data_IF_372529717940
#
_entry.id   IF_372529717940
#
_cell.length_a   1.000
_cell.length_b   1.000
_cell.length_c   1.000
_cell.angle_alpha   90.00
_cell.angle_beta   90.00
_cell.angle_gamma   90.00
#
_symmetry.space_group_name_H-M   'P 1'
#
loop_
_entity.id
_entity.type
_entity.pdbx_description
1 polymer ?
#
# COMPACT_ATOMS: atom_id res chain seq x y z
N UNK A 1 -1.98 11.15 -11.30
CA UNK A 1 -3.02 9.90 -11.25
C UNK A 1 -3.48 10.59 -9.87
N UNK A 2 -5.15 10.31 -9.79
CA UNK A 2 -6.06 9.99 -8.74
C UNK A 2 -6.10 8.44 -8.50
N UNK A 3 -6.37 8.28 -7.36
CA UNK A 3 -6.93 6.94 -7.15
C UNK A 3 -7.48 6.58 -8.09
N UNK A 4 -9.11 7.24 -8.38
CA UNK A 4 -9.82 6.27 -9.09
C UNK A 4 -9.02 6.34 -10.88
N UNK A 5 -8.37 7.03 -11.00
CA UNK A 5 -7.43 7.34 -11.96
C UNK A 5 -6.63 5.68 -12.62
N UNK A 6 -5.81 5.73 -11.07
CA UNK A 6 -5.06 4.41 -10.80
C UNK A 6 -5.83 3.22 -10.80
N UNK A 7 -7.26 3.05 -10.04
CA UNK A 7 -7.93 1.48 -10.12
C UNK A 7 -8.67 1.52 -11.70
N UNK A 8 -8.96 2.66 -12.70
CA UNK A 8 -8.82 2.35 -13.60
C UNK A 8 -7.92 2.11 -14.86
N UNK A 9 -7.04 2.47 -14.08
CA UNK A 9 -5.58 2.16 -15.23
C UNK A 9 -5.06 0.73 -15.17
N UNK A 10 -5.19 0.61 -13.48
CA UNK A 10 -4.68 -0.99 -13.21
C UNK A 10 -5.82 -1.75 -13.66
N UNK A 11 -7.12 -1.77 -13.52
CA UNK A 11 -8.20 -2.48 -14.25
C UNK A 11 -8.00 -2.88 -15.80
N UNK A 12 -8.06 -1.85 -16.63
CA UNK A 12 -7.83 -1.84 -18.15
C UNK A 12 -6.28 -2.68 -18.13
N UNK A 13 -5.36 -2.18 -17.80
CA UNK A 13 -4.38 -2.83 -17.77
C UNK A 13 -3.82 -4.85 -17.30
N UNK A 14 -4.69 -5.00 -16.19
CA UNK A 14 -5.23 -6.41 -15.61
C UNK A 14 -6.13 -7.02 -17.10
N UNK A 15 -7.14 -6.05 -17.04
CA UNK A 15 -7.83 -6.96 -18.77
C UNK A 15 -7.39 -7.28 -19.86
N UNK A 16 -6.33 -6.39 -20.15
CA UNK A 16 -5.60 -6.37 -21.36
C UNK A 16 -4.00 -6.92 -21.31
N UNK A 17 -3.50 -6.82 -20.98
CA UNK A 17 -2.08 -7.29 -20.53
C UNK A 17 -2.11 -8.45 -19.37
N UNK A 18 -2.80 -8.18 -18.30
CA UNK A 18 -2.57 -9.17 -17.34
C UNK A 18 -3.62 -10.53 -17.66
N UNK A 19 -4.29 -10.64 -18.93
CA UNK A 19 -5.68 -11.50 -18.98
C UNK A 19 -6.99 -11.20 -18.30
N UNK A 20 -6.67 -11.49 -16.46
CA UNK A 20 -7.42 -11.33 -15.92
C UNK A 20 -6.82 -11.30 -14.11
N UNK A 21 -7.76 -11.15 -13.57
CA UNK A 21 -7.53 -10.67 -11.87
C UNK A 21 -6.80 -12.50 -11.31
N UNK A 22 -6.42 -12.48 -10.52
CA UNK A 22 -6.16 -13.75 -9.42
C UNK A 22 -7.21 -13.74 -8.95
N UNK A 23 -7.20 -14.91 -8.24
CA UNK A 23 -8.22 -14.73 -7.61
C UNK A 23 -7.67 -13.91 -6.13
N UNK A 24 -8.69 -13.72 -5.19
CA UNK A 24 -8.95 -12.68 -3.71
C UNK A 24 -7.94 -13.46 -3.08
N UNK A 25 -7.80 -14.73 -2.67
CA UNK A 25 -6.96 -15.14 -1.59
C UNK A 25 -5.41 -15.02 -2.15
N UNK A 26 -5.14 -15.14 -3.57
CA UNK A 26 -3.84 -15.20 -4.08
C UNK A 26 -3.47 -13.82 -3.59
N UNK A 27 -4.27 -13.27 -4.56
CA UNK A 27 -3.74 -11.43 -4.17
C UNK A 27 -3.79 -11.40 -2.82
N UNK A 28 -4.26 -11.44 -1.86
CA UNK A 28 -4.13 -11.54 -0.71
C UNK A 28 -2.79 -12.06 0.33
N UNK A 29 -2.13 -13.04 -0.33
CA UNK A 29 -0.90 -13.78 -0.79
C UNK A 29 -0.10 -12.40 -1.11
N UNK A 30 -0.34 -12.20 -2.07
CA UNK A 30 0.67 -11.29 -2.52
C UNK A 30 1.06 -9.81 -2.52
N UNK A 31 0.29 -9.51 -1.92
CA UNK A 31 -0.19 -8.42 -0.85
C UNK A 31 0.72 -8.92 0.43
N UNK A 32 0.45 -9.86 1.33
CA UNK A 32 1.67 -9.91 1.89
C UNK A 32 2.85 -9.79 1.57
N UNK A 33 3.04 -10.81 0.46
CA UNK A 33 4.47 -10.59 -0.04
C UNK A 33 4.96 -9.45 -0.14
N UNK A 34 4.70 -8.86 -1.06
CA UNK A 34 5.01 -6.91 -0.86
C UNK A 34 5.11 -6.06 -0.02
N UNK A 35 4.32 -6.68 1.35
CA UNK A 35 4.77 -6.00 2.31
C UNK A 35 5.79 -6.40 3.35
N UNK A 36 6.09 -7.52 2.87
CA UNK A 36 7.37 -8.13 3.62
C UNK A 36 8.49 -7.59 3.43
N UNK A 37 8.62 -7.30 1.44
CA UNK A 37 9.64 -6.65 1.12
C UNK A 37 10.17 -5.70 1.82
N UNK A 38 8.55 -4.18 1.99
CA UNK A 38 8.79 -2.97 2.19
C UNK A 38 9.46 -2.87 3.56
N UNK A 39 8.79 -3.92 4.94
CA UNK A 39 9.27 -4.43 5.81
C UNK A 39 10.45 -4.97 6.14
N UNK A 40 11.05 -5.50 5.24
CA UNK A 40 12.26 -5.81 5.15
C UNK A 40 13.48 -4.58 4.78
N UNK A 41 13.08 -3.83 4.04
CA UNK A 41 13.91 -2.49 3.52
C UNK A 41 13.80 -1.38 4.67
N UNK A 42 12.23 -1.43 5.35
CA UNK A 42 12.25 -0.98 6.78
C UNK A 42 13.05 -1.07 7.68
N UNK A 43 13.46 -2.81 7.98
CA UNK A 43 13.93 -2.74 9.34
C UNK A 43 15.54 -2.85 9.21
N UNK A 44 15.94 -2.63 7.61
CA UNK A 44 17.52 -2.85 7.79
C UNK A 44 17.80 -1.24 7.67
N UNK A 45 16.97 -0.42 6.88
CA UNK A 45 17.31 1.19 6.64
C UNK A 45 16.85 2.26 7.99
N UNK A 46 16.27 1.98 8.25
CA UNK A 46 15.33 2.92 9.26
C UNK A 46 15.60 1.68 10.42
N UNK A 47 15.40 0.99 11.00
CA UNK A 47 15.67 -0.21 11.97
C UNK A 47 17.38 0.10 12.48
N UNK A 48 16.99 -0.97 13.85
CA UNK A 48 18.17 -1.70 13.85
C UNK A 48 19.08 -3.00 13.45
N UNK A 49 18.19 -3.53 12.58
CA UNK A 49 19.22 -4.54 11.54
C UNK A 49 20.51 -4.01 10.82
N UNK A 50 21.52 -5.14 10.33
CA UNK A 50 22.14 -4.56 9.61
C UNK A 50 22.09 -4.87 8.11
N UNK A 51 22.23 -3.55 7.32
CA UNK A 51 21.92 -3.45 5.67
C UNK A 51 23.12 -4.70 5.15
N UNK A 52 22.58 -5.37 4.56
CA UNK A 52 22.56 -6.24 3.55
C UNK A 52 23.38 -5.80 2.63
N UNK A 53 24.55 -6.41 1.88
CA UNK A 53 25.03 -6.20 0.61
C UNK A 53 23.92 -5.91 -0.68
N UNK A 54 23.13 -7.34 -0.81
CA UNK A 54 22.43 -7.74 -1.44
C UNK A 54 21.56 -6.84 -1.56
N UNK A 55 20.94 -5.81 -0.58
CA UNK A 55 19.52 -4.73 -0.27
C UNK A 55 19.97 -3.50 -0.46
N UNK A 56 21.35 -3.39 -1.23
CA UNK A 56 21.86 -2.07 -1.00
C UNK A 56 21.35 -1.24 -2.67
N UNK A 57 20.75 -2.11 -3.63
CA UNK A 57 20.09 -1.70 -4.87
C UNK A 57 18.52 -1.66 -4.56
N UNK A 58 18.08 -1.90 -3.48
CA UNK A 58 16.52 -2.10 -3.65
C UNK A 58 16.16 -0.48 -3.30
N UNK A 59 14.80 0.03 -4.28
CA UNK A 59 14.23 1.10 -3.87
C UNK A 59 12.97 0.97 -2.87
N UNK A 60 13.25 2.04 -2.31
CA UNK A 60 11.93 1.57 -0.88
C UNK A 60 10.72 2.21 -1.68
N UNK A 61 10.23 3.08 -2.60
CA UNK A 61 9.63 3.29 -3.20
C UNK A 61 8.92 2.57 -4.58
N UNK A 62 9.78 1.70 -4.97
CA UNK A 62 9.76 0.28 -5.80
C UNK A 62 8.25 -0.29 -5.35
N UNK A 63 9.04 -0.99 -3.98
CA UNK A 63 8.39 -1.46 -2.69
C UNK A 63 7.10 -1.28 -2.75
N UNK A 64 7.34 0.13 -1.90
CA UNK A 64 5.60 0.51 -1.78
C UNK A 64 4.57 0.67 -3.07
N UNK A 65 5.01 0.81 -4.40
CA UNK A 65 4.17 0.86 -5.52
C UNK A 65 3.49 -1.02 -5.64
N UNK A 66 4.74 -1.40 -5.22
CA UNK A 66 4.41 -2.90 -5.60
C UNK A 66 2.56 -3.31 -4.48
N UNK A 67 2.73 -2.94 -2.93
CA UNK A 67 1.89 -3.05 -2.37
C UNK A 67 0.72 -2.15 -3.14
N UNK A 68 0.83 -1.10 -3.38
CA UNK A 68 0.07 -0.25 -3.88
C UNK A 68 -0.67 -0.91 -4.99
N UNK A 69 -0.16 -2.01 -5.75
CA UNK A 69 -0.42 -2.10 -6.75
C UNK A 69 -1.48 -3.72 -6.56
N UNK A 70 -1.19 -4.31 -5.51
CA UNK A 70 -1.94 -5.59 -5.19
C UNK A 70 -2.97 -5.15 -4.41
N UNK A 71 -3.05 -3.60 -3.55
CA UNK A 71 -3.85 -2.99 -3.19
C UNK A 71 -5.27 -2.93 -4.12
N UNK A 72 -4.77 -2.09 -5.25
CA UNK A 72 -5.38 -1.36 -6.22
C UNK A 72 -6.12 -2.79 -6.95
N UNK A 73 -5.71 -4.03 -7.34
CA UNK A 73 -6.03 -5.16 -7.47
C UNK A 73 -7.35 -5.81 -6.82
N UNK A 74 -7.21 -5.71 -5.08
CA UNK A 74 -8.06 -6.33 -4.36
C UNK A 74 -9.09 -5.21 -4.60
N UNK A 75 -9.14 -3.89 -4.57
CA UNK A 75 -10.36 -3.02 -4.74
C UNK A 75 -11.03 -3.09 -5.31
N UNK A 76 -10.37 -3.26 -6.85
CA UNK A 76 -11.28 -3.62 -7.80
C UNK A 76 -11.88 -4.94 -7.90
N UNK A 77 -11.54 -6.06 -7.51
CA UNK A 77 -11.53 -7.43 -7.72
C UNK A 77 -12.79 -7.35 -6.49
N UNK A 78 -12.79 -7.02 -5.49
CA UNK A 78 -14.11 -6.70 -4.45
C UNK A 78 -15.10 -5.67 -4.81
N UNK A 79 -14.96 -4.67 -5.34
CA UNK A 79 -15.84 -3.83 -5.80
C UNK A 79 -15.64 -2.60 -5.28
N UNK A 80 -14.50 -2.22 -4.40
CA UNK A 80 -14.21 -1.14 -2.88
C UNK A 80 -13.91 0.09 -4.08
N UNK A 81 -14.57 1.56 -3.97
CA UNK A 81 -14.56 2.27 -4.31
C UNK A 81 -13.44 3.26 -3.56
N UNK A 82 -12.01 3.02 -4.21
CA UNK A 82 -11.05 3.42 -2.69
C UNK A 82 -10.67 5.28 -2.38
N UNK A 83 -10.94 5.74 -3.55
CA UNK A 83 -11.34 7.30 -2.97
C UNK A 83 -12.45 7.38 -2.17
N UNK A 84 -13.31 6.81 -2.50
CA UNK A 84 -14.48 7.36 -1.02
C UNK A 84 -13.67 6.72 0.37
N UNK A 85 -13.00 4.77 -0.02
CA UNK A 85 -12.51 4.89 1.51
C UNK A 85 -12.10 5.35 2.47
N UNK A 86 -11.01 5.78 1.25
CA UNK A 86 -9.64 6.78 1.80
C UNK A 86 -10.21 8.12 2.45
N UNK A 87 -11.37 8.51 1.64
CA UNK A 87 -12.17 10.09 2.66
C UNK A 87 -12.77 9.56 3.55
N UNK A 88 -13.25 8.72 3.94
CA UNK A 88 -14.29 8.31 5.21
C UNK A 88 -12.87 8.00 5.92
N UNK A 89 -12.32 7.03 5.68
CA UNK A 89 -11.18 7.36 6.54
C UNK A 89 -10.17 8.35 7.16
N UNK A 90 -10.09 9.29 5.77
CA UNK A 90 -9.19 10.44 6.84
C UNK A 90 -9.93 11.22 7.72
N UNK A 91 -11.56 11.60 7.64
CA UNK A 91 -12.23 11.90 8.15
C UNK A 91 -12.44 11.36 9.20
N UNK A 92 -12.89 10.05 9.68
CA UNK A 92 -12.93 9.57 10.79
C UNK A 92 -11.74 9.59 11.70
N UNK A 93 -10.06 9.46 11.34
CA UNK A 93 -9.20 9.95 11.70
C UNK A 93 -8.90 11.29 12.17
N UNK A 94 -9.56 12.23 11.50
CA UNK A 94 -9.42 13.40 12.02
C UNK A 94 -10.45 14.49 12.77
N UNK A 95 -11.71 13.62 13.01
CA UNK A 95 -12.73 13.81 14.03
C UNK A 95 -12.09 12.94 15.33
N UNK A 96 -11.39 11.58 15.18
CA UNK A 96 -10.79 10.61 16.51
C UNK A 96 -9.40 11.47 17.29
N UNK A 97 -8.83 11.88 16.39
CA UNK A 97 -7.21 12.39 16.50
C UNK A 97 -6.93 13.94 16.56
N UNK A 98 -7.89 14.72 17.03
CA UNK A 98 -8.00 16.24 16.53
C UNK A 98 -6.93 17.12 17.42
N UNK A 99 -7.20 15.88 18.87
CA UNK A 99 -6.69 16.78 20.24
C UNK A 99 -5.61 16.00 20.29
N UNK A 100 -5.75 14.83 20.36
CA UNK A 100 -4.88 13.65 21.09
C UNK A 100 -3.75 13.64 20.48
N UNK A 101 -3.21 13.50 19.53
CA UNK A 101 -1.46 13.76 18.72
C UNK A 101 -1.04 15.21 19.25
N UNK A 102 -1.60 16.48 18.95
CA UNK A 102 -1.00 17.62 19.51
C UNK A 102 -0.88 17.27 20.32
N UNK A 103 -1.45 17.05 21.60
CA UNK A 103 -1.23 16.90 23.14
C UNK A 103 -0.46 15.83 23.74
N UNK A 104 0.12 14.99 22.82
CA UNK A 104 0.97 14.04 22.69
C UNK A 104 2.42 14.24 23.05
N UNK A 105 3.09 14.43 24.27
CA UNK A 105 4.75 14.83 24.47
C UNK A 105 5.69 14.14 23.20
N UNK A 106 5.39 12.66 23.58
CA UNK A 106 5.98 11.81 22.38
C UNK A 106 6.27 12.07 21.01
N UNK A 107 5.21 12.91 20.74
CA UNK A 107 5.13 13.54 18.97
C UNK A 107 5.25 14.55 18.95
N UNK A 108 5.89 15.34 20.04
CA UNK A 108 6.46 17.01 19.38
C UNK A 108 7.86 16.94 19.40
#
# INVERSE_FOLDING_TARGET
MTIEEAQKTVDTWIKTTGVRYFNELTNMANLTEEVGEVARIMSRRYGEQSEKPSDKGKDLGDEMADVLWVLLCLANQTGVNLTEAFQRNLKKKSERDKDRHRDNPKLQ
#
